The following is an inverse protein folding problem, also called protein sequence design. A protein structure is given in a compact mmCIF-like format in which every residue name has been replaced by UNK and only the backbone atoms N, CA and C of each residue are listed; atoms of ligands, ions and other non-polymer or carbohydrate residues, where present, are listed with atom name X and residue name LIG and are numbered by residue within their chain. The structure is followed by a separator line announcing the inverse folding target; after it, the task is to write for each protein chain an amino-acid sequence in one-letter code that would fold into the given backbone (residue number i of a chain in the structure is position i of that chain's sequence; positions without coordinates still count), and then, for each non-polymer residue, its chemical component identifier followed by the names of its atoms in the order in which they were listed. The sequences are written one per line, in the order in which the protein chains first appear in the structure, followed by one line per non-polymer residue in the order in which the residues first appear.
data_IF_636670993079
#
_entry.id   IF_636670993079
#
_cell.length_a   1.000
_cell.length_b   1.000
_cell.length_c   1.000
_cell.angle_alpha   90.00
_cell.angle_beta   90.00
_cell.angle_gamma   90.00
#
_symmetry.space_group_name_H-M   'P 1'
#
loop_
_entity.id
_entity.type
_entity.pdbx_description
1 polymer ?
#
# COMPACT_ATOMS: atom_id res chain seq x y z
N UNK A 1 11.77 11.79 -15.13
CA UNK A 1 10.08 12.42 -14.25
C UNK A 1 10.40 12.16 -12.42
N UNK A 2 9.98 13.53 -11.54
CA UNK A 2 10.04 13.05 -10.75
C UNK A 2 8.95 12.20 -10.34
N UNK A 3 9.33 11.51 -9.01
CA UNK A 3 7.92 10.92 -8.71
C UNK A 3 7.83 10.78 -6.75
N UNK A 4 7.32 12.00 -6.44
CA UNK A 4 7.56 12.04 -4.96
C UNK A 4 6.54 11.65 -4.25
N UNK A 5 6.96 10.90 -2.90
CA UNK A 5 6.08 10.48 -1.86
C UNK A 5 5.69 10.96 -0.63
N UNK A 6 4.27 10.90 -0.42
CA UNK A 6 4.41 11.27 1.10
C UNK A 6 4.22 10.42 1.60
N UNK A 7 4.70 10.13 3.00
CA UNK A 7 4.74 8.90 3.96
C UNK A 7 3.65 8.96 5.44
N UNK A 8 3.08 8.53 4.82
CA UNK A 8 2.13 9.25 6.61
C UNK A 8 2.36 7.66 7.44
N UNK A 9 2.65 8.34 8.81
CA UNK A 9 2.76 7.20 9.79
C UNK A 9 1.89 7.50 10.78
N UNK A 10 1.10 6.51 11.05
CA UNK A 10 -0.36 6.54 11.57
C UNK A 10 -0.19 5.54 13.07
N UNK A 11 -0.27 6.21 13.86
CA UNK A 11 -0.45 5.63 15.46
C UNK A 11 0.94 5.37 15.81
N UNK A 12 0.84 4.12 17.14
CA UNK A 12 2.13 4.07 17.49
C UNK A 12 3.31 2.99 17.14
N UNK A 13 2.60 2.05 16.17
CA UNK A 13 3.56 1.16 15.58
C UNK A 13 3.50 1.61 13.95
N UNK A 14 2.62 2.36 13.05
CA UNK A 14 3.24 3.02 12.33
C UNK A 14 4.67 4.14 12.68
N UNK A 15 4.42 5.02 13.77
CA UNK A 15 5.46 5.93 13.61
C UNK A 15 6.58 5.11 14.03
N UNK A 16 6.67 3.87 15.22
CA UNK A 16 8.08 3.84 15.57
C UNK A 16 8.38 2.77 14.35
N UNK A 17 7.77 2.08 12.91
CA UNK A 17 8.46 1.28 12.02
C UNK A 17 8.58 2.86 10.43
N UNK A 18 8.68 3.59 10.74
CA UNK A 18 8.29 5.03 10.14
C UNK A 18 9.71 5.72 10.57
N UNK A 19 10.16 6.06 11.77
CA UNK A 19 11.08 6.22 12.13
C UNK A 19 12.60 5.43 11.97
N UNK A 20 12.50 4.04 12.28
CA UNK A 20 13.42 3.16 11.36
C UNK A 20 13.58 3.17 10.16
N UNK A 21 12.62 3.21 9.37
CA UNK A 21 12.60 3.77 7.87
C UNK A 21 12.89 5.01 7.08
N UNK A 22 13.25 6.09 8.09
CA UNK A 22 13.53 7.27 8.11
C UNK A 22 15.23 7.03 7.97
N UNK A 23 15.69 6.81 9.12
CA UNK A 23 16.90 6.08 10.13
C UNK A 23 17.75 5.37 8.94
N UNK A 24 16.89 4.12 8.32
CA UNK A 24 18.10 3.61 7.14
C UNK A 24 18.11 4.06 6.11
N UNK A 25 16.67 5.20 5.29
CA UNK A 25 17.08 5.86 4.06
C UNK A 25 18.23 6.94 4.60
N UNK A 26 18.64 7.67 5.50
CA UNK A 26 19.12 8.56 5.70
C UNK A 26 21.14 7.96 5.81
N UNK A 27 20.81 6.80 6.63
CA UNK A 27 22.31 6.19 6.15
C UNK A 27 22.22 5.71 5.02
N UNK A 28 21.68 5.08 3.79
CA UNK A 28 21.44 4.75 2.37
C UNK A 28 21.93 5.99 1.58
N UNK A 29 21.44 7.20 2.15
CA UNK A 29 21.58 8.06 1.05
C UNK A 29 23.02 8.88 1.76
N UNK A 30 23.49 8.62 2.60
CA UNK A 30 24.55 9.74 3.55
C UNK A 30 24.08 11.08 3.77
N UNK A 31 22.70 11.10 4.85
CA UNK A 31 22.21 12.12 5.13
C UNK A 31 22.21 11.99 6.42
N UNK A 32 22.84 12.65 7.45
CA UNK A 32 22.89 12.51 8.85
C UNK A 32 21.67 13.19 9.58
N UNK A 33 22.03 12.57 11.06
CA UNK A 33 20.57 13.01 11.86
C UNK A 33 19.44 14.03 11.85
N UNK A 34 20.90 14.88 11.79
CA UNK A 34 20.28 16.56 11.60
C UNK A 34 19.30 17.08 10.03
N UNK A 35 20.13 16.14 9.05
CA UNK A 35 19.37 16.18 7.74
C UNK A 35 20.66 16.88 6.88
N UNK A 36 21.97 17.14 7.13
CA UNK A 36 22.66 17.75 6.56
C UNK A 36 23.32 16.80 5.38
N UNK A 37 23.73 17.11 4.65
CA UNK A 37 24.84 15.70 3.58
C UNK A 37 25.68 15.60 3.33
N UNK A 38 25.87 14.25 3.71
CA UNK A 38 27.76 13.78 4.06
C UNK A 38 28.81 14.02 2.84
N UNK A 39 29.76 14.53 2.96
CA UNK A 39 30.75 15.38 1.69
C UNK A 39 30.71 14.06 0.96
N UNK A 40 30.51 13.02 1.26
CA UNK A 40 30.99 11.55 0.09
C UNK A 40 29.64 11.29 -0.63
N UNK A 41 28.23 11.76 -0.38
CA UNK A 41 27.08 11.24 -0.60
C UNK A 41 26.87 12.74 -1.85
N UNK A 42 27.65 13.41 -2.25
CA UNK A 42 27.52 14.70 -3.31
C UNK A 42 27.62 13.60 -4.39
N UNK A 43 28.68 12.89 -4.64
CA UNK A 43 28.88 12.44 -5.93
C UNK A 43 28.06 11.43 -6.67
N UNK A 44 26.90 10.41 -5.59
CA UNK A 44 26.03 9.72 -5.61
C UNK A 44 25.02 10.09 -7.25
N UNK A 45 24.49 9.30 -8.32
CA UNK A 45 23.40 9.72 -9.54
C UNK A 45 22.21 8.85 -8.50
N UNK A 46 21.95 9.45 -7.19
CA UNK A 46 20.91 8.63 -6.22
C UNK A 46 19.71 9.83 -5.41
N UNK A 47 18.61 9.09 -6.09
CA UNK A 47 17.13 10.27 -5.95
C UNK A 47 16.76 10.45 -4.38
N UNK A 48 17.11 11.11 -3.86
CA UNK A 48 16.88 11.66 -2.88
C UNK A 48 15.65 12.67 -3.23
N UNK A 49 15.29 13.44 -3.98
CA UNK A 49 14.06 14.20 -4.42
C UNK A 49 12.49 13.26 -4.08
N UNK A 50 12.89 11.82 -4.28
CA UNK A 50 11.45 10.99 -4.19
C UNK A 50 11.16 10.97 -2.75
N UNK A 51 11.94 11.29 -1.97
CA UNK A 51 11.16 10.99 -0.32
C UNK A 51 11.56 11.97 0.62
N UNK A 52 12.94 12.77 -0.04
CA UNK A 52 13.05 14.29 0.96
C UNK A 52 12.99 15.45 0.32
N UNK A 53 12.52 16.77 0.28
CA UNK A 53 12.88 17.60 -0.16
C UNK A 53 14.31 18.62 0.51
N UNK A 54 14.68 19.39 0.04
CA UNK A 54 16.24 20.06 0.20
C UNK A 54 15.41 21.43 0.74
N UNK A 55 15.49 22.22 2.03
CA UNK A 55 15.18 23.48 2.59
C UNK A 55 16.03 24.23 2.39
N UNK A 56 15.29 25.67 2.51
CA UNK A 56 16.77 26.53 1.86
C UNK A 56 17.64 26.92 2.23
N UNK A 57 18.17 26.13 3.48
CA UNK A 57 19.22 25.89 4.43
C UNK A 57 20.46 24.58 4.12
N UNK A 58 19.40 24.15 3.09
CA UNK A 58 20.39 22.61 2.51
C UNK A 58 20.07 21.52 3.70
N UNK A 59 18.97 21.54 4.31
CA UNK A 59 18.94 20.31 4.75
C UNK A 59 17.42 19.41 4.00
N UNK A 60 18.24 18.14 4.42
CA UNK A 60 17.00 17.20 3.65
C UNK A 60 15.95 16.90 4.60
N UNK A 61 14.96 17.02 4.43
CA UNK A 61 13.32 17.00 5.34
C UNK A 61 12.82 16.04 4.26
N UNK A 62 12.05 14.92 5.40
CA UNK A 62 11.44 13.78 4.85
C UNK A 62 9.62 14.77 4.30
N UNK A 63 9.67 14.33 3.41
CA UNK A 63 7.95 14.10 3.05
C UNK A 63 7.57 13.00 4.18
N UNK A 64 7.12 13.70 5.00
CA UNK A 64 6.73 12.64 6.16
C UNK A 64 5.36 13.39 6.74
N UNK A 65 4.49 12.57 7.49
CA UNK A 65 3.82 13.04 8.54
C UNK A 65 2.88 12.29 9.39
N UNK A 66 3.58 12.79 10.87
CA UNK A 66 3.58 11.99 11.71
C UNK A 66 1.93 12.32 12.29
N UNK A 67 0.88 11.07 12.58
CA UNK A 67 -0.22 11.40 13.44
C UNK A 67 -0.36 10.22 14.47
N UNK A 68 -0.08 10.90 16.06
CA UNK A 68 -1.10 9.44 16.84
C UNK A 68 -1.92 10.98 17.76
N UNK A 69 -2.40 9.91 18.31
CA UNK A 69 -3.90 9.74 19.54
C UNK A 69 -2.94 9.96 20.48
N UNK A 70 -2.27 9.38 20.65
CA UNK A 70 -1.16 9.48 22.16
C UNK A 70 0.71 9.81 21.81
N UNK A 71 1.02 10.57 22.68
CA UNK A 71 1.82 11.71 22.71
C UNK A 71 3.12 10.70 22.93
N UNK A 72 3.07 9.58 23.49
CA UNK A 72 4.09 8.61 24.08
C UNK A 72 5.30 8.73 22.99
N UNK A 73 4.89 8.07 21.49
CA UNK A 73 5.87 7.45 20.35
C UNK A 73 6.63 8.82 19.79
N UNK A 74 5.55 10.01 19.44
CA UNK A 74 6.15 11.17 18.51
C UNK A 74 7.11 11.88 20.08
N UNK A 75 6.58 12.14 20.92
CA UNK A 75 7.74 12.29 22.00
C UNK A 75 9.17 11.73 22.71
N UNK A 76 9.30 10.44 22.01
CA UNK A 76 10.01 9.37 21.73
C UNK A 76 11.11 9.80 20.15
N UNK A 77 10.43 10.35 19.47
CA UNK A 77 10.84 10.99 17.91
C UNK A 77 11.60 11.80 17.69
N UNK A 78 10.97 13.08 18.59
CA UNK A 78 11.08 14.60 18.83
C UNK A 78 12.10 14.81 20.07
N UNK A 79 12.47 13.80 20.80
CA UNK A 79 13.60 13.70 21.67
C UNK A 79 14.71 13.09 21.20
N UNK A 80 14.60 12.50 19.93
CA UNK A 80 16.00 11.45 19.39
C UNK A 80 16.52 12.44 18.67
N UNK A 81 18.10 12.11 18.19
CA UNK A 81 19.15 12.57 17.49
C UNK A 81 18.43 13.23 16.01
N UNK A 82 17.46 12.51 15.79
CA UNK A 82 16.84 12.63 14.39
C UNK A 82 15.50 13.94 14.56
N UNK A 83 15.36 13.92 15.77
CA UNK A 83 14.34 15.43 15.61
C UNK A 83 14.44 16.28 15.30
N UNK A 84 15.91 17.45 14.48
CA UNK A 84 15.47 18.29 13.65
C UNK A 84 14.86 17.56 12.01
N UNK A 85 15.20 16.31 11.64
CA UNK A 85 15.20 15.96 10.31
C UNK A 85 13.77 15.79 10.04
N UNK A 86 12.96 15.99 10.67
CA UNK A 86 11.38 16.08 10.99
C UNK A 86 11.00 17.48 10.32
N UNK A 87 10.31 18.10 9.63
CA UNK A 87 9.48 19.31 9.71
C UNK A 87 8.25 19.74 11.08
N UNK A 88 8.49 20.49 11.86
CA UNK A 88 7.27 19.88 13.10
C UNK A 88 5.82 20.33 12.94
N UNK A 89 5.65 21.04 11.40
CA UNK A 89 4.81 21.08 11.56
C UNK A 89 3.75 20.18 10.58
N UNK A 90 4.35 19.03 10.24
CA UNK A 90 4.01 17.43 9.39
C UNK A 90 4.05 16.90 10.65
N UNK A 91 3.74 17.38 12.16
CA UNK A 91 3.24 16.73 13.12
C UNK A 91 2.03 16.66 13.90
N UNK A 92 1.17 15.61 13.84
CA UNK A 92 0.32 15.92 14.88
C UNK A 92 -0.20 15.43 16.24
N UNK A 93 -0.02 15.76 17.06
CA UNK A 93 -0.43 15.36 18.30
C UNK A 93 -1.85 15.52 18.93
N UNK A 94 -2.35 15.05 19.32
CA UNK A 94 -3.95 14.74 20.05
C UNK A 94 -3.80 15.79 21.29
N UNK A 95 -4.53 17.43 21.25
CA UNK A 95 -4.06 18.72 22.44
C UNK A 95 -4.78 17.68 24.21
N UNK A 96 -5.94 16.54 23.61
CA UNK A 96 -6.48 16.60 24.55
C UNK A 96 -6.40 15.13 25.59
N UNK A 97 -5.46 14.43 25.21
CA UNK A 97 -4.72 13.14 25.32
C UNK A 97 -6.06 11.87 25.15
N UNK A 98 -5.60 11.01 25.61
CA UNK A 98 -6.52 9.77 26.14
C UNK A 98 -6.46 8.15 24.42
N UNK A 99 -5.94 9.19 23.88
CA UNK A 99 -5.69 8.19 22.85
C UNK A 99 -7.06 7.54 21.81
N UNK A 100 -6.58 6.34 20.91
CA UNK A 100 -7.75 5.81 20.73
C UNK A 100 -8.04 3.99 21.29
N UNK A 101 -7.48 4.47 22.58
CA UNK A 101 -7.28 3.08 23.96
C UNK A 101 -8.01 1.70 23.63
N UNK A 102 -7.36 0.97 22.27
CA UNK A 102 -7.73 0.29 21.49
C UNK A 102 -9.00 -0.10 20.88
N UNK A 103 -9.30 0.83 20.52
CA UNK A 103 -10.70 0.83 19.66
C UNK A 103 -10.78 1.41 18.29
N UNK A 104 -10.84 0.88 16.77
CA UNK A 104 -11.27 1.24 15.67
C UNK A 104 -12.47 2.73 15.88
N UNK A 105 -13.83 2.12 16.05
CA UNK A 105 -15.02 3.19 16.19
C UNK A 105 -13.94 4.40 16.90
N UNK A 106 -13.65 4.26 18.46
CA UNK A 106 -13.47 5.65 18.56
C UNK A 106 -12.44 6.28 17.78
N UNK A 107 -10.84 5.65 17.41
CA UNK A 107 -10.25 6.15 16.47
C UNK A 107 -10.67 6.87 15.17
N UNK A 108 -11.98 5.96 14.36
CA UNK A 108 -12.47 6.55 13.40
C UNK A 108 -13.27 7.65 13.47
N UNK A 109 -13.91 8.04 14.94
CA UNK A 109 -14.75 8.72 15.23
C UNK A 109 -13.94 9.66 15.59
N UNK A 110 -12.56 9.72 16.04
CA UNK A 110 -11.30 10.88 16.19
C UNK A 110 -11.54 11.25 14.71
N UNK A 111 -10.59 10.58 13.96
CA UNK A 111 -10.34 10.39 12.77
C UNK A 111 -11.10 12.25 12.10
N UNK A 112 -12.79 11.54 12.08
CA UNK A 112 -13.92 12.18 11.34
C UNK A 112 -13.52 13.54 12.30
N UNK A 113 -13.46 13.89 13.38
CA UNK A 113 -13.55 14.84 14.16
C UNK A 113 -11.84 16.06 13.86
N UNK A 114 -11.03 15.16 13.57
CA UNK A 114 -9.60 15.83 13.05
C UNK A 114 -9.62 15.72 11.81
N UNK A 115 -10.54 15.84 11.15
CA UNK A 115 -10.67 16.12 9.33
C UNK A 115 -9.91 17.05 8.75
N UNK A 116 -10.26 18.51 9.58
CA UNK A 116 -9.54 19.54 9.11
C UNK A 116 -8.46 20.05 9.78
N UNK A 117 -7.70 19.68 10.50
CA UNK A 117 -6.67 19.82 11.36
C UNK A 117 -5.28 18.63 10.75
N UNK A 118 -5.97 17.32 10.53
CA UNK A 118 -5.27 16.50 9.35
C UNK A 118 -4.85 16.31 7.87
N UNK A 119 -5.61 17.10 7.42
CA UNK A 119 -5.96 17.00 5.94
C UNK A 119 -5.31 18.28 5.63
N UNK A 120 -5.42 19.50 6.03
CA UNK A 120 -4.53 20.62 5.80
C UNK A 120 -3.02 20.32 5.98
N UNK A 121 -2.21 19.57 6.91
CA UNK A 121 -0.82 19.01 7.15
C UNK A 121 -0.47 17.82 5.72
N UNK A 122 -2.05 17.55 5.43
CA UNK A 122 -1.64 16.44 4.26
C UNK A 122 -1.67 17.19 2.87
N UNK A 123 -2.73 18.47 2.69
CA UNK A 123 -2.46 19.45 1.52
C UNK A 123 -1.37 19.89 1.45
N UNK A 124 -0.70 20.39 2.54
CA UNK A 124 0.41 21.62 2.39
C UNK A 124 1.70 20.49 2.00
N UNK A 125 1.55 19.38 2.76
CA UNK A 125 2.47 18.56 1.93
C UNK A 125 2.34 18.27 0.39
N UNK A 126 1.45 17.80 -0.23
CA UNK A 126 1.08 18.12 -1.26
C UNK A 126 1.46 18.63 -2.27
N UNK A 127 0.81 20.06 -1.87
CA UNK A 127 0.91 21.08 -2.63
C UNK A 127 2.10 21.64 -2.80
N UNK A 128 3.66 21.41 -1.85
CA UNK A 128 4.82 21.08 -2.00
C UNK A 128 5.18 19.74 -2.87
N UNK A 129 4.36 19.29 -3.54
CA UNK A 129 5.26 18.18 -4.24
C UNK A 129 4.76 18.23 -6.05
N UNK A 130 6.00 18.91 -6.63
CA UNK A 130 5.98 18.88 -8.14
C UNK A 130 5.18 18.30 -9.11
N UNK A 131 5.94 16.21 -8.95
CA UNK A 131 5.17 15.82 -9.74
C UNK A 131 4.84 14.44 -8.66
N UNK A 132 3.90 14.24 -8.44
CA UNK A 132 3.18 12.85 -7.25
C UNK A 132 3.03 11.85 -8.52
N UNK A 133 2.85 11.68 -9.25
CA UNK A 133 2.96 10.66 -10.26
C UNK A 133 3.43 11.36 -11.41
N UNK A 134 3.92 10.24 -12.16
CA UNK A 134 4.22 10.51 -13.71
C UNK A 134 2.76 10.47 -14.94
N UNK A 135 3.05 11.07 -15.70
CA UNK A 135 2.02 11.56 -16.93
C UNK A 135 2.48 10.36 -18.10
N UNK A 136 0.95 9.51 -18.58
CA UNK A 136 1.33 8.86 -19.73
C UNK A 136 0.37 7.87 -20.31
N UNK A 137 -0.65 7.64 -19.29
CA UNK A 137 -1.84 6.75 -19.58
C UNK A 137 -3.38 7.46 -19.71
N UNK A 138 -3.75 8.10 -21.10
CA UNK A 138 -5.11 8.93 -21.15
C UNK A 138 -5.96 9.31 -19.70
N UNK A 139 -4.77 10.22 -19.81
CA UNK A 139 -5.95 11.08 -18.31
C UNK A 139 -7.01 11.95 -19.04
N UNK A 140 -7.08 12.39 -20.11
CA UNK A 140 -7.59 13.19 -21.39
C UNK A 140 -9.15 12.67 -21.47
N UNK A 141 -9.81 11.39 -21.61
CA UNK A 141 -10.60 10.91 -22.26
C UNK A 141 -11.47 9.99 -20.77
N UNK A 142 -10.85 10.22 -19.78
CA UNK A 142 -11.59 9.61 -18.44
C UNK A 142 -11.16 7.95 -18.30
N UNK A 143 -10.22 7.83 -18.78
CA UNK A 143 -9.66 6.26 -18.94
C UNK A 143 -9.08 5.80 -18.51
N UNK A 144 -9.12 5.49 -16.70
CA UNK A 144 -7.49 5.04 -16.45
C UNK A 144 -7.35 3.14 -16.35
N UNK A 145 -7.01 2.28 -16.70
CA UNK A 145 -6.44 0.96 -16.98
C UNK A 145 -5.80 1.05 -15.60
N UNK A 146 -5.64 -0.22 -15.27
CA UNK A 146 -4.79 -0.58 -14.13
C UNK A 146 -3.28 -0.94 -13.99
N UNK A 147 -3.30 -0.89 -14.98
CA UNK A 147 -1.32 -1.14 -15.06
C UNK A 147 -0.89 -1.21 -16.50
N UNK A 148 0.67 -1.12 -16.51
CA UNK A 148 0.70 -0.71 -17.94
C UNK A 148 2.20 -1.47 -17.79
N UNK A 149 3.11 -2.49 -18.29
CA UNK A 149 4.41 -3.01 -18.86
C UNK A 149 5.50 -1.79 -18.89
N UNK A 150 6.36 -1.70 -18.09
CA UNK A 150 7.48 -0.20 -18.18
C UNK A 150 8.57 -0.36 -19.46
N UNK A 151 8.28 -2.06 -19.63
CA UNK A 151 9.35 -2.05 -21.29
C UNK A 151 8.15 -2.97 -22.49
N UNK A 152 8.40 -3.05 -23.34
CA UNK A 152 7.59 -3.06 -24.46
C UNK A 152 7.21 -4.82 -24.33
N UNK A 153 6.04 -5.89 -24.44
CA UNK A 153 5.69 -6.66 -24.81
C UNK A 153 5.89 -7.48 -25.41
N UNK A 154 5.40 -6.95 -26.61
CA UNK A 154 5.66 -7.64 -27.82
C UNK A 154 5.51 -6.32 -28.98
N UNK A 155 6.59 -7.29 -30.55
CA UNK A 155 5.84 -5.78 -31.75
C UNK A 155 6.33 -4.49 -30.95
N UNK A 156 7.12 -4.06 -30.47
CA UNK A 156 7.63 -2.51 -29.80
C UNK A 156 6.48 -2.14 -28.84
N UNK A 157 5.69 -2.67 -28.37
CA UNK A 157 4.15 -2.34 -27.80
C UNK A 157 4.20 -2.40 -26.62
N UNK A 158 3.91 -1.74 -25.29
CA UNK A 158 3.36 -2.24 -24.33
C UNK A 158 2.39 -2.87 -23.97
N UNK A 159 2.02 -3.96 -23.20
CA UNK A 159 1.37 -4.47 -22.53
C UNK A 159 0.57 -3.73 -21.44
N UNK A 160 -0.54 -3.64 -21.76
CA UNK A 160 -1.73 -2.58 -20.98
C UNK A 160 -3.10 -3.66 -20.31
N UNK A 161 -3.45 -3.49 -18.85
CA UNK A 161 -4.08 -3.99 -18.75
C UNK A 161 -4.85 -3.74 -17.64
N UNK A 162 -6.43 -4.19 -17.31
CA UNK A 162 -7.38 -3.52 -16.66
C UNK A 162 -8.19 -5.19 -15.95
N UNK A 163 -8.09 -5.05 -14.76
CA UNK A 163 -9.08 -5.94 -14.12
C UNK A 163 -10.39 -6.08 -13.47
N UNK A 164 -10.97 -6.99 -13.58
CA UNK A 164 -12.92 -6.93 -12.97
C UNK A 164 -13.07 -8.06 -12.70
N UNK A 165 -13.38 -8.47 -11.53
CA UNK A 165 -14.05 -8.83 -10.38
C UNK A 165 -15.78 -9.00 -10.46
N UNK A 166 -16.35 -10.14 -11.20
CA UNK A 166 -17.49 -9.56 -11.31
C UNK A 166 -18.72 -10.79 -10.37
N UNK A 167 -19.47 -10.95 -9.80
CA UNK A 167 -20.61 -11.99 -9.27
C UNK A 167 -21.15 -12.78 -10.25
N UNK A 168 -20.76 -13.94 -10.05
CA UNK A 168 -21.36 -14.91 -10.38
C UNK A 168 -22.85 -14.88 -10.25
N UNK A 169 -23.40 -14.85 -9.26
CA UNK A 169 -24.55 -14.99 -8.71
C UNK A 169 -25.40 -13.63 -8.74
N UNK A 170 -24.73 -12.26 -9.60
CA UNK A 170 -25.93 -11.07 -9.92
C UNK A 170 -27.02 -12.15 -10.89
N UNK A 171 -28.30 -11.20 -10.47
CA UNK A 171 -29.60 -11.72 -10.94
C UNK A 171 -29.72 -11.01 -12.77
N UNK A 172 -28.20 -10.66 -12.84
CA UNK A 172 -28.21 -10.12 -14.31
C UNK A 172 -27.50 -10.91 -15.10
N UNK A 173 -26.67 -12.24 -14.40
CA UNK A 173 -25.45 -12.45 -15.02
C UNK A 173 -26.33 -14.02 -15.12
N UNK A 174 -26.83 -14.31 -13.70
CA UNK A 174 -27.74 -16.11 -13.23
C UNK A 174 -27.63 -16.63 -14.85
N UNK A 175 -28.20 -15.78 -15.97
CA UNK A 175 -29.08 -16.78 -17.04
C UNK A 175 -27.64 -17.36 -17.91
N UNK A 176 -26.77 -16.67 -17.78
CA UNK A 176 -25.38 -17.02 -18.52
C UNK A 176 -24.76 -17.58 -17.56
N UNK A 177 -23.90 -17.45 -16.09
CA UNK A 177 -23.55 -18.13 -15.39
C UNK A 177 -23.91 -19.64 -14.98
N UNK A 178 -25.60 -19.86 -15.14
CA UNK A 178 -25.89 -21.02 -14.90
C UNK A 178 -25.39 -22.23 -15.66
N UNK A 179 -25.29 -21.62 -16.80
CA UNK A 179 -25.21 -22.16 -17.95
C UNK A 179 -23.44 -22.96 -18.66
N UNK A 180 -22.71 -21.43 -18.19
CA UNK A 180 -20.88 -21.73 -18.57
C UNK A 180 -20.37 -20.33 -17.26
N UNK A 181 -19.98 -21.42 -16.41
CA UNK A 181 -18.77 -20.60 -16.11
C UNK A 181 -17.58 -19.66 -16.69
N UNK A 182 -17.20 -18.78 -16.52
CA UNK A 182 -16.65 -17.69 -16.80
C UNK A 182 -17.55 -16.79 -17.86
N UNK A 183 -18.65 -16.82 -17.92
CA UNK A 183 -19.92 -16.25 -18.81
C UNK A 183 -19.58 -14.81 -18.52
N UNK A 184 -19.87 -14.38 -17.49
CA UNK A 184 -20.10 -12.96 -16.99
C UNK A 184 -18.94 -12.41 -17.28
N UNK A 185 -17.76 -13.11 -16.79
CA UNK A 185 -16.42 -12.47 -16.99
C UNK A 185 -15.72 -12.46 -18.19
N UNK A 186 -16.58 -13.11 -19.26
CA UNK A 186 -15.74 -13.04 -20.82
C UNK A 186 -17.27 -11.74 -21.27
N UNK A 187 -17.90 -11.27 -20.70
CA UNK A 187 -19.21 -10.39 -20.77
C UNK A 187 -18.35 -9.33 -20.37
N UNK A 188 -17.65 -9.11 -19.29
CA UNK A 188 -17.08 -7.95 -18.78
C UNK A 188 -15.60 -7.37 -19.71
N UNK A 189 -15.38 -8.56 -19.97
CA UNK A 189 -14.09 -8.35 -21.01
C UNK A 189 -14.40 -8.18 -22.13
N UNK A 190 -15.18 -8.07 -22.50
CA UNK A 190 -15.60 -7.99 -24.06
C UNK A 190 -16.72 -6.23 -23.95
N UNK A 191 -16.49 -6.20 -22.58
CA UNK A 191 -17.22 -4.97 -22.15
C UNK A 191 -16.03 -3.72 -21.98
N UNK A 192 -14.96 -4.08 -21.48
CA UNK A 192 -13.36 -3.41 -21.12
C UNK A 192 -12.89 -3.56 -22.84
N UNK A 193 -12.91 -4.32 -23.28
CA UNK A 193 -12.39 -4.42 -24.66
C UNK A 193 -13.00 -3.09 -25.70
N UNK A 194 -14.39 -2.80 -25.38
CA UNK A 194 -14.90 -2.06 -25.88
C UNK A 194 -14.55 -0.65 -25.44
N UNK A 195 -14.61 -0.41 -23.99
CA UNK A 195 -14.22 0.66 -23.13
C UNK A 195 -12.86 1.72 -23.87
N UNK A 196 -11.71 0.57 -24.01
CA UNK A 196 -10.68 0.66 -24.58
C UNK A 196 -9.94 0.53 -25.62
N UNK A 197 -11.26 0.47 -26.48
CA UNK A 197 -10.57 0.21 -28.21
C UNK A 197 -9.59 1.18 -28.66
N UNK A 198 -9.80 2.25 -28.66
CA UNK A 198 -8.47 3.10 -28.72
C UNK A 198 -7.19 2.82 -28.44
N UNK A 199 -6.74 2.14 -27.63
CA UNK A 199 -5.59 2.24 -26.72
C UNK A 199 -4.97 0.82 -28.29
N UNK A 200 -5.59 -0.20 -29.06
CA UNK A 200 -5.25 -0.96 -29.44
C UNK A 200 -4.46 -0.46 -30.64
N UNK A 201 -4.15 1.07 -31.00
CA UNK A 201 -3.25 1.56 -32.21
C UNK A 201 -1.90 1.42 -31.44
N UNK A 202 -1.43 1.91 -30.23
CA UNK A 202 0.04 2.07 -29.61
C UNK A 202 0.22 0.90 -28.58
N UNK A 203 -0.73 0.87 -27.97
CA UNK A 203 -0.55 -0.73 -26.70
C UNK A 203 -1.42 -1.92 -27.15
N UNK A 204 -1.12 -2.83 -26.41
CA UNK A 204 -2.05 -3.52 -26.40
C UNK A 204 -2.56 -4.13 -25.21
N UNK A 205 -3.76 -3.82 -25.24
CA UNK A 205 -5.05 -3.62 -24.08
C UNK A 205 -5.29 -5.09 -23.91
N UNK A 206 -5.30 -5.71 -22.86
CA UNK A 206 -5.71 -7.04 -22.46
C UNK A 206 -6.74 -6.83 -20.62
N UNK A 207 -7.82 -7.32 -21.42
CA UNK A 207 -8.71 -7.15 -19.89
C UNK A 207 -8.53 -8.48 -19.19
N UNK A 208 -8.36 -8.58 -17.68
CA UNK A 208 -8.17 -9.41 -17.31
C UNK A 208 -9.90 -9.75 -16.20
N UNK A 209 -10.63 -10.83 -16.95
CA UNK A 209 -11.73 -10.69 -16.36
C UNK A 209 -11.94 -12.15 -15.17
N UNK A 210 -12.58 -12.30 -14.19
CA UNK A 210 -12.76 -13.36 -13.64
C UNK A 210 -14.19 -12.94 -12.39
N UNK A 211 -14.98 -14.16 -12.08
CA UNK A 211 -16.14 -14.36 -11.61
C UNK A 211 -15.64 -14.51 -10.13
N UNK A 212 -16.28 -14.25 -9.55
CA UNK A 212 -15.95 -14.07 -7.87
C UNK A 212 -16.18 -15.34 -7.07
N UNK A 213 -16.72 -16.81 -7.34
CA UNK A 213 -16.93 -18.04 -7.55
C UNK A 213 -15.58 -18.75 -7.83
N UNK A 214 -14.36 -17.71 -9.19
CA UNK A 214 -13.22 -18.39 -9.21
C UNK A 214 -13.16 -18.61 -10.63
N UNK A 215 -14.25 -18.72 -11.54
CA UNK A 215 -13.89 -19.06 -13.20
C UNK A 215 -13.59 -17.81 -13.51
N UNK A 216 -12.07 -17.53 -14.64
CA UNK A 216 -11.95 -16.57 -15.28
C UNK A 216 -12.35 -16.57 -16.49
N UNK A 217 -12.48 -15.50 -17.26
CA UNK A 217 -12.75 -15.12 -18.80
C UNK A 217 -11.73 -15.61 -19.70
N UNK A 218 -11.93 -15.46 -20.70
CA UNK A 218 -10.81 -16.05 -22.12
C UNK A 218 -9.59 -15.33 -22.04
N UNK A 219 -9.77 -13.81 -21.90
CA UNK A 219 -8.92 -12.90 -21.98
C UNK A 219 -7.52 -13.76 -20.93
N UNK A 220 -8.26 -13.86 -19.95
CA UNK A 220 -7.65 -13.77 -18.83
C UNK A 220 -6.75 -14.75 -18.62
N UNK A 221 -7.40 -16.01 -18.60
CA UNK A 221 -6.91 -17.34 -19.12
C UNK A 221 -5.72 -17.58 -20.31
N UNK A 222 -6.11 -16.58 -21.57
CA UNK A 222 -4.70 -16.38 -22.54
C UNK A 222 -3.68 -15.49 -21.71
N UNK A 223 -3.96 -14.34 -21.34
CA UNK A 223 -2.81 -13.80 -20.66
C UNK A 223 -2.03 -14.44 -19.77
N UNK A 224 -2.45 -14.96 -18.72
CA UNK A 224 -2.45 -16.25 -17.78
C UNK A 224 -0.65 -17.21 -18.43
N UNK A 225 -1.39 -17.57 -19.47
CA UNK A 225 -0.78 -18.84 -20.47
C UNK A 225 0.44 -18.21 -20.77
N UNK A 226 0.06 -17.13 -21.68
CA UNK A 226 1.27 -16.11 -21.76
C UNK A 226 2.49 -15.84 -20.72
N UNK A 227 2.00 -15.46 -20.03
CA UNK A 227 2.80 -15.00 -18.46
C UNK A 227 3.10 -16.22 -18.04
N UNK A 228 2.78 -17.24 -17.39
CA UNK A 228 3.20 -18.50 -17.12
C UNK A 228 4.30 -19.56 -17.89
N UNK A 229 4.23 -19.16 -19.29
CA UNK A 229 5.27 -20.07 -20.21
C UNK A 229 6.43 -19.15 -20.09
N UNK A 230 5.95 -17.83 -20.22
CA UNK A 230 7.52 -16.60 -19.83
C UNK A 230 8.46 -16.58 -18.85
N UNK A 231 7.09 -17.13 -17.74
CA UNK A 231 8.04 -17.28 -16.17
C UNK A 231 8.34 -18.82 -16.25
N UNK A 232 8.42 -19.76 -16.59
CA UNK A 232 9.06 -21.00 -16.95
C UNK A 232 9.67 -20.46 -17.23
N UNK A 233 10.14 -19.92 -18.66
CA UNK A 233 11.29 -19.89 -19.82
C UNK A 233 12.39 -19.33 -19.42
N UNK A 234 12.36 -17.98 -18.14
CA UNK A 234 12.81 -17.59 -17.23
C UNK A 234 13.40 -17.98 -16.35
N UNK A 235 12.79 -18.63 -15.80
CA UNK A 235 13.47 -19.38 -13.99
C UNK A 235 13.44 -20.46 -14.02
N UNK A 236 13.62 -21.35 -15.45
CA UNK A 236 13.16 -22.67 -14.90
C UNK A 236 12.49 -23.35 -14.55
N UNK A 237 11.94 -22.93 -13.38
CA UNK A 237 10.91 -23.86 -12.17
C UNK A 237 9.48 -23.88 -13.07
N UNK A 238 9.20 -25.31 -13.63
CA UNK A 238 8.20 -25.62 -14.57
C UNK A 238 6.67 -25.52 -13.68
N UNK A 239 7.00 -25.08 -11.95
CA UNK A 239 6.28 -24.64 -11.38
C UNK A 239 5.61 -23.47 -11.47
N UNK A 240 6.91 -22.34 -11.77
CA UNK A 240 6.38 -20.49 -11.81
C UNK A 240 4.74 -20.36 -12.51
N UNK A 241 4.37 -20.54 -13.35
CA UNK A 241 3.20 -21.02 -13.60
C UNK A 241 2.15 -21.28 -12.79
N UNK A 242 2.42 -21.94 -12.11
CA UNK A 242 1.17 -22.60 -11.25
C UNK A 242 0.94 -21.80 -9.83
N UNK A 243 2.79 -21.47 -9.72
CA UNK A 243 2.49 -19.99 -8.15
C UNK A 243 2.00 -19.04 -8.66
N UNK A 244 1.86 -18.52 -9.81
CA UNK A 244 1.57 -17.20 -10.18
C UNK A 244 -0.30 -17.39 -9.92
N UNK A 245 -0.56 -18.51 -10.54
CA UNK A 245 -2.38 -19.00 -10.65
C UNK A 245 -2.60 -19.05 -9.27
N UNK A 246 -2.35 -19.57 -8.54
CA UNK A 246 -2.29 -19.59 -6.91
C UNK A 246 -2.21 -18.46 -6.49
N UNK A 247 -1.38 -17.60 -6.75
CA UNK A 247 -1.35 -16.24 -5.89
C UNK A 247 -2.42 -15.25 -6.39
N UNK A 248 -2.65 -15.46 -7.88
CA UNK A 248 -4.31 -14.53 -8.06
C UNK A 248 -5.52 -15.31 -7.64
N UNK A 249 -5.43 -16.43 -7.39
CA UNK A 249 -6.34 -17.69 -7.09
C UNK A 249 -6.94 -16.69 -5.74
N UNK A 250 -5.47 -16.45 -4.55
CA UNK A 250 -5.56 -16.39 -2.96
C UNK A 250 -6.20 -14.82 -3.41
N UNK A 251 -5.45 -13.74 -4.08
CA UNK A 251 -6.22 -12.54 -4.21
C UNK A 251 -7.56 -12.36 -4.36
N UNK A 252 -7.73 -13.35 -5.35
CA UNK A 252 -9.41 -13.23 -4.99
C UNK A 252 -10.19 -13.67 -4.10
N UNK A 253 -9.85 -14.57 -3.32
CA UNK A 253 -10.49 -15.49 -2.21
C UNK A 253 -10.27 -14.73 -0.84
N UNK A 254 -9.21 -13.39 -1.02
CA UNK A 254 -9.38 -12.43 -0.10
C UNK A 254 -10.14 -11.42 -0.71
N UNK A 255 -10.74 -11.37 -1.83
CA UNK A 255 -11.47 -10.04 -1.71
C UNK A 255 -12.56 -10.40 -2.12
N UNK A 256 -12.87 -11.73 -1.99
CA UNK A 256 -14.75 -12.09 -2.14
C UNK A 256 -15.14 -11.99 -0.30
N UNK A 257 -13.72 -12.99 0.30
CA UNK A 257 -13.56 -12.37 1.47
C UNK A 257 -14.34 -10.80 2.80
N UNK A 258 -13.16 -10.58 2.11
CA UNK A 258 -13.39 -9.10 2.52
C UNK A 258 -14.74 -8.50 2.15
N UNK A 259 -15.32 -8.27 0.86
CA UNK A 259 -16.74 -8.49 0.35
C UNK A 259 -17.90 -8.78 1.26
N UNK A 260 -17.88 -9.98 1.84
CA UNK A 260 -18.85 -11.01 2.70
C UNK A 260 -18.71 -10.20 4.05
N UNK A 261 -17.17 -10.23 4.76
CA UNK A 261 -17.14 -9.52 5.90
C UNK A 261 -17.42 -8.21 6.14
N UNK A 262 -17.39 -7.35 4.71
CA UNK A 262 -18.16 -5.93 4.97
C UNK A 262 -19.36 -5.76 4.95
N UNK A 263 -20.25 -7.00 5.29
CA UNK A 263 -21.84 -7.21 5.68
C UNK A 263 -22.09 -7.19 7.10
N UNK A 264 -20.92 -7.38 7.80
CA UNK A 264 -21.07 -8.39 9.11
C UNK A 264 -20.74 -6.88 10.12
N UNK A 265 -22.21 -7.19 11.16
CA UNK A 265 -21.45 -5.79 12.45
C UNK A 265 -20.10 -5.89 12.90
N UNK A 266 -19.51 -4.98 13.57
CA UNK A 266 -18.49 -4.16 13.89
C UNK A 266 -17.66 -4.48 15.12
N UNK A 267 -16.61 -4.22 15.70
CA UNK A 267 -16.15 -4.12 17.12
C UNK A 267 -14.75 -3.85 16.90
N UNK A 268 -14.03 -3.45 18.12
CA UNK A 268 -13.21 -2.87 18.60
C UNK A 268 -11.68 -4.38 18.49
N UNK A 269 -10.46 -4.01 18.61
CA UNK A 269 -9.36 -2.84 18.31
C UNK A 269 -7.85 -3.34 17.62
N UNK A 270 -6.68 -2.96 17.49
CA UNK A 270 -6.66 -1.30 18.75
C UNK A 270 -6.53 0.24 17.93
N UNK A 271 -7.02 1.06 18.12
CA UNK A 271 -7.86 1.95 17.24
C UNK A 271 -6.91 3.36 16.68
N UNK A 272 -5.64 3.64 16.91
CA UNK A 272 -5.26 4.94 16.46
C UNK A 272 -4.80 4.41 14.73
N UNK A 273 -3.83 3.46 14.46
CA UNK A 273 -3.19 3.42 13.22
C UNK A 273 -4.31 2.14 12.53
N UNK A 274 -5.40 1.67 13.11
CA UNK A 274 -6.03 0.96 12.24
C UNK A 274 -7.38 2.68 12.22
N UNK A 275 -8.13 2.79 12.77
CA UNK A 275 -9.46 3.23 12.99
C UNK A 275 -9.42 5.20 12.18
N UNK A 276 -8.47 5.54 12.87
CA UNK A 276 -8.15 6.60 12.05
C UNK A 276 -7.78 6.67 10.65
N UNK A 277 -6.97 5.35 10.76
CA UNK A 277 -6.00 5.45 9.28
C UNK A 277 -7.01 4.98 8.13
N UNK A 278 -8.36 4.19 8.78
CA UNK A 278 -9.15 3.56 7.78
C UNK A 278 -10.47 4.67 7.64
N UNK A 279 -10.06 5.77 8.14
CA UNK A 279 -10.62 7.26 8.16
C UNK A 279 -10.14 7.77 6.89
N UNK A 280 -8.41 8.50 7.68
CA UNK A 280 -7.84 8.87 6.61
C UNK A 280 -7.77 8.19 4.83
N UNK A 281 -7.85 6.80 5.37
CA UNK A 281 -7.87 6.04 4.06
C UNK A 281 -8.83 6.34 3.03
N UNK A 282 -9.93 6.40 3.42
CA UNK A 282 -11.06 6.49 2.72
C UNK A 282 -11.25 8.28 2.33
N UNK A 283 -11.02 8.60 3.25
CA UNK A 283 -10.70 10.61 2.37
C UNK A 283 -9.73 10.73 1.35
N UNK A 284 -8.61 9.74 1.67
CA UNK A 284 -7.08 9.89 0.76
C UNK A 284 -7.95 9.19 -0.60
N UNK A 285 -9.18 8.69 -0.95
CA UNK A 285 -9.26 8.03 -1.89
C UNK A 285 -10.31 9.02 -2.66
N UNK A 286 -10.83 9.62 -2.28
CA UNK A 286 -11.75 10.82 -2.09
C UNK A 286 -11.35 12.14 -2.53
N UNK A 287 -10.30 12.73 -1.99
CA UNK A 287 -9.62 14.00 -2.31
C UNK A 287 -8.61 13.62 -3.21
N UNK A 288 -7.78 12.37 -3.48
CA UNK A 288 -6.77 12.27 -4.57
C UNK A 288 -7.11 10.83 -5.45
N UNK A 289 -8.07 10.61 -5.67
CA UNK A 289 -8.44 9.75 -6.59
C UNK A 289 -7.75 9.64 -8.06
N UNK A 290 -6.68 10.20 -8.43
CA UNK A 290 -5.69 10.26 -9.55
C UNK A 290 -4.16 10.15 -9.17
N UNK A 291 -4.17 9.78 -7.93
CA UNK A 291 -2.74 9.42 -7.05
C UNK A 291 -3.04 7.24 -6.70
N UNK A 292 -1.39 6.99 -6.39
CA UNK A 292 -1.58 5.66 -6.09
C UNK A 292 -1.40 5.37 -4.69
N UNK A 293 -2.26 4.97 -4.16
CA UNK A 293 -2.12 4.35 -1.96
C UNK A 293 -1.74 2.85 -2.22
N UNK A 294 -0.40 3.23 -1.87
CA UNK A 294 0.41 1.96 -1.72
C UNK A 294 0.04 2.16 0.40
N UNK A 295 0.08 0.89 0.97
CA UNK A 295 0.25 0.80 1.97
C UNK A 295 1.05 -0.26 2.76
N UNK A 296 2.11 -0.17 3.93
CA UNK A 296 2.90 -1.28 4.97
C UNK A 296 1.94 -1.23 5.86
N UNK A 297 0.88 -2.70 5.76
CA UNK A 297 0.32 -2.88 7.17
C UNK A 297 0.67 -4.11 7.64
N UNK A 298 0.79 -3.57 8.91
CA UNK A 298 1.83 -4.89 10.14
C UNK A 298 0.46 -5.48 10.69
N UNK A 299 0.16 -6.78 10.20
CA UNK A 299 -0.90 -7.95 11.20
C UNK A 299 -0.09 -7.93 12.61
N UNK A 300 -1.04 -8.34 13.59
CA UNK A 300 -0.81 -9.07 14.81
C UNK A 300 -0.06 -10.15 14.58
N UNK A 301 0.71 -10.23 16.02
CA UNK A 301 1.11 -11.97 16.05
C UNK A 301 0.16 -12.93 16.41
N UNK A 302 0.04 -13.68 16.14
CA UNK A 302 -1.37 -14.76 16.06
C UNK A 302 -0.86 -15.99 16.94
N UNK A 303 0.44 -16.35 17.28
CA UNK A 303 1.16 -17.34 18.00
C UNK A 303 0.91 -17.13 19.46
N UNK A 304 1.04 -16.00 20.29
CA UNK A 304 0.89 -15.41 21.43
C UNK A 304 -0.31 -14.76 21.46
N UNK A 305 -0.89 -14.80 22.38
CA UNK A 305 -2.26 -14.48 23.63
C UNK A 305 -1.89 -12.45 23.34
N UNK A 306 -2.16 -11.92 22.76
CA UNK A 306 -2.27 -10.74 23.11
C UNK A 306 -2.62 -10.18 24.13
N UNK A 307 -2.60 -9.05 24.82
CA UNK A 307 -3.29 -8.45 26.04
C UNK A 307 -4.68 -7.57 25.55
N UNK A 308 -4.46 -7.84 24.81
CA UNK A 308 -5.93 -6.39 23.41
C UNK A 308 -6.44 -7.53 22.82
N UNK A 309 -7.23 -8.83 23.36
CA UNK A 309 -8.40 -9.58 23.20
C UNK A 309 -8.77 -9.03 22.26
N UNK A 310 -9.38 -7.93 21.89
CA UNK A 310 -10.54 -7.25 20.44
C UNK A 310 -9.27 -7.04 19.32
N UNK A 311 -8.00 -7.81 19.43
CA UNK A 311 -7.44 -7.10 18.38
C UNK A 311 -8.08 -7.85 17.02
N UNK A 312 -8.51 -9.18 16.68
CA UNK A 312 -9.09 -9.73 15.31
C UNK A 312 -10.19 -9.10 14.76
N UNK A 313 -10.60 -8.55 15.35
CA UNK A 313 -12.01 -7.88 14.89
C UNK A 313 -11.55 -6.27 13.82
N UNK A 314 -10.83 -5.96 14.48
CA UNK A 314 -10.20 -4.48 14.30
C UNK A 314 -8.90 -4.51 13.47
N UNK A 315 -8.08 -5.57 13.16
CA UNK A 315 -7.98 -5.85 11.95
C UNK A 315 -8.60 -6.14 10.89
N UNK A 316 -9.36 -6.86 11.06
CA UNK A 316 -11.17 -7.04 10.51
C UNK A 316 -11.52 -5.94 9.37
N UNK A 317 -12.19 -5.00 10.63
CA UNK A 317 -12.22 -3.60 9.94
C UNK A 317 -11.68 -2.50 9.18
N UNK A 318 -10.35 -2.54 9.54
CA UNK A 318 -8.94 -2.38 8.58
C UNK A 318 -8.87 -2.79 7.47
N UNK A 319 -9.24 -3.66 7.37
CA UNK A 319 -8.65 -5.37 6.13
C UNK A 319 -9.81 -4.40 4.98
N UNK A 320 -11.10 -4.42 5.45
CA UNK A 320 -12.35 -3.73 4.52
C UNK A 320 -11.61 -2.72 4.20
N UNK A 321 -11.28 -1.76 4.74
CA UNK A 321 -10.46 -0.45 4.00
C UNK A 321 -9.47 -0.08 3.08
N UNK A 322 -8.82 -1.07 3.97
CA UNK A 322 -7.68 -1.73 2.64
C UNK A 322 -7.58 -2.30 1.55
N UNK A 323 -9.07 -2.92 1.17
CA UNK A 323 -9.74 -3.56 0.28
C UNK A 323 -10.34 -2.47 -0.79
N UNK A 324 -11.00 -1.78 0.05
CA UNK A 324 -11.43 -0.29 -0.47
C UNK A 324 -11.09 0.83 -1.00
N UNK A 325 -9.77 1.38 -0.39
CA UNK A 325 -9.39 2.62 -0.59
C UNK A 325 -7.71 2.26 -0.81
N UNK A 326 -6.90 1.44 -0.77
CA UNK A 326 -5.67 1.11 -1.25
C UNK A 326 -5.41 0.67 -2.41
N UNK A 327 -4.39 0.92 -3.40
CA UNK A 327 -4.43 0.33 -4.59
C UNK A 327 -3.08 -0.83 -4.27
N UNK A 328 -2.37 -0.99 -3.23
CA UNK A 328 -1.20 -1.61 -3.05
C UNK A 328 -1.50 -1.75 -1.54
N UNK A 329 -1.66 -3.17 -0.36
CA UNK A 329 -0.87 -3.68 0.55
C UNK A 329 -0.06 -4.51 0.43
N UNK A 330 1.11 -3.80 1.04
CA UNK A 330 2.18 -4.70 1.43
C UNK A 330 1.97 -5.33 2.98
N UNK A 331 1.46 -6.51 3.08
CA UNK A 331 1.35 -7.66 4.27
C UNK A 331 2.82 -7.55 5.26
N UNK A 332 2.57 -7.00 6.63
CA UNK A 332 3.53 -7.50 7.13
C UNK A 332 3.45 -8.43 8.70
N UNK A 333 3.49 -9.42 8.67
CA UNK A 333 3.14 -10.39 9.68
C UNK A 333 3.89 -10.33 10.68
N UNK A 334 3.52 -9.97 11.71
CA UNK A 334 4.54 -9.89 13.14
C UNK A 334 4.65 -11.66 13.55
N UNK A 335 3.90 -12.33 13.02
CA UNK A 335 4.49 -14.23 13.21
C UNK A 335 5.22 -14.38 12.92
N UNK A 336 5.12 -14.02 10.93
CA UNK A 336 6.68 -14.44 10.13
C UNK A 336 7.63 -13.54 10.92
N UNK A 337 7.74 -12.78 10.95
CA UNK A 337 8.76 -11.88 11.68
C UNK A 337 9.73 -12.03 12.58
N UNK A 338 8.71 -12.17 13.86
CA UNK A 338 9.12 -12.87 14.90
C UNK A 338 10.22 -14.44 14.59
N UNK A 339 9.10 -14.95 13.57
CA UNK A 339 9.63 -16.50 13.21
C UNK A 339 11.11 -16.32 13.00
N UNK A 340 11.01 -15.33 11.94
CA UNK A 340 12.39 -14.85 10.65
C UNK A 340 13.54 -14.20 11.90
N UNK A 341 13.53 -13.66 12.92
CA UNK A 341 14.14 -13.32 14.16
C UNK A 341 15.04 -13.69 14.61
N UNK A 342 13.74 -15.37 15.33
CA UNK A 342 14.24 -16.15 15.89
C UNK A 342 15.01 -17.08 15.09
N UNK A 343 14.67 -18.07 14.24
CA UNK A 343 14.81 -18.86 13.40
C UNK A 343 15.91 -18.89 12.32
N UNK A 344 16.31 -17.55 12.15
CA UNK A 344 17.14 -17.05 11.07
C UNK A 344 17.96 -16.36 11.78
N UNK A 345 17.90 -15.11 12.01
CA UNK A 345 19.31 -14.19 12.91
C UNK A 345 18.98 -14.14 14.06
N UNK A 346 18.79 -16.04 14.80
CA UNK A 346 19.33 -16.28 16.08
C UNK A 346 18.96 -15.40 17.00
N UNK A 347 18.02 -14.95 16.75
CA UNK A 347 17.81 -13.60 18.37
C UNK A 347 17.21 -13.81 19.64
N UNK A 348 17.52 -14.68 20.38
CA UNK A 348 16.32 -14.68 21.28
C UNK A 348 15.25 -13.97 21.96
N UNK A 349 14.57 -14.01 22.02
CA UNK A 349 13.14 -13.29 22.21
C UNK A 349 12.96 -11.60 21.82
N UNK A 350 13.31 -11.94 20.32
CA UNK A 350 13.52 -10.67 19.46
C UNK A 350 11.95 -8.68 20.09
N UNK A 351 13.09 -7.97 20.64
CA UNK A 351 12.63 -7.34 20.62
C UNK A 351 11.90 -6.59 19.13
N UNK A 352 10.38 -5.46 19.74
CA UNK A 352 9.77 -4.86 19.09
C UNK A 352 11.34 -3.91 17.70
N UNK A 353 12.19 -3.41 18.63
CA UNK A 353 13.02 -2.72 18.09
C UNK A 353 13.49 -3.47 17.11
N UNK A 354 14.16 -4.14 17.01
CA UNK A 354 14.66 -5.59 16.05
C UNK A 354 13.29 -6.29 15.08
N UNK A 355 12.62 -6.47 15.65
CA UNK A 355 11.40 -6.39 15.10
C UNK A 355 11.20 -5.53 13.41
N UNK A 356 10.94 -3.73 14.07
CA UNK A 356 11.01 -2.71 13.59
C UNK A 356 11.98 -2.51 12.11
N UNK A 357 13.71 -2.75 12.84
CA UNK A 357 14.50 -2.51 11.77
C UNK A 357 14.58 -4.09 10.75
N UNK A 358 13.95 -5.03 10.92
CA UNK A 358 13.51 -6.18 10.42
C UNK A 358 12.39 -5.26 8.92
N UNK A 359 11.53 -4.93 9.41
CA UNK A 359 10.39 -3.94 8.51
C UNK A 359 11.03 -3.08 7.89
N UNK A 360 11.75 -2.00 8.28
CA UNK A 360 12.52 -0.75 7.99
C UNK A 360 13.46 -1.30 6.89
N UNK A 361 14.19 -2.14 6.55
CA UNK A 361 15.00 -2.95 5.23
C UNK A 361 14.36 -3.24 4.26
N UNK A 362 12.98 -4.54 4.58
CA UNK A 362 12.14 -4.55 4.00
C UNK A 362 11.35 -3.27 3.17
N UNK A 363 11.39 -2.50 3.87
CA UNK A 363 10.86 -1.17 3.25
C UNK A 363 11.48 0.05 2.29
N UNK A 364 12.82 -0.41 2.93
CA UNK A 364 13.59 0.08 2.21
C UNK A 364 14.15 -0.50 0.48
N UNK A 365 14.13 -1.78 0.93
CA UNK A 365 14.62 -2.52 -0.18
C UNK A 365 13.27 -2.87 -1.21
N UNK A 366 12.07 -2.43 -0.53
CA UNK A 366 10.87 -2.43 -1.91
C UNK A 366 10.98 -1.15 -2.82
N UNK A 367 11.46 -0.21 -1.98
CA UNK A 367 11.52 0.83 -2.31
C UNK A 367 12.96 1.28 -2.77
N UNK A 368 13.79 1.04 -3.33
CA UNK A 368 15.17 0.99 -3.65
C UNK A 368 15.05 0.96 -5.06
N UNK A 369 14.29 0.84 -6.07
CA UNK A 369 14.03 0.81 -7.68
C UNK A 369 13.58 2.83 -7.87
N UNK A 370 13.16 2.83 -6.82
CA UNK A 370 12.52 4.21 -7.48
C UNK A 370 13.60 5.25 -6.81
N UNK A 371 14.40 5.07 -5.97
CA UNK A 371 15.35 6.11 -6.13
C UNK A 371 16.65 5.65 -6.28
#
# INVERSE_FOLDING_TARGET
MPSEMITLQLGQCGNQIGFEFWKQLCVEHGISPDGILEEFASAGSDRKDVFFYQADDDHYIPRAVLLDLEPRVIHTIMNSPYAKLYNPENVYLSKHGGGAGNNWASGFAQGEKLNEEVFDIINREADGSDNLEPIGVARDDGKRPDGMTLIPWKNGRPLVWDATCVDTLAQSHLPATATKAGAAAATAEAAKRRKYAALGQGYMFVPFGVETLGPWGPDAKLIYKEIATRLIDASGDQRAGTYLGQRISLAIQRGNAASLLGTLPNDGAGGTGSGMGSYILEHLSDRFPKKLVQTYSVFPNLDEISDVVVQPYNSLLTLKRLTESADCVMVLDNTALNRIASDRLHIQNPSFAQINTLVSTIMSASTATLR
#
